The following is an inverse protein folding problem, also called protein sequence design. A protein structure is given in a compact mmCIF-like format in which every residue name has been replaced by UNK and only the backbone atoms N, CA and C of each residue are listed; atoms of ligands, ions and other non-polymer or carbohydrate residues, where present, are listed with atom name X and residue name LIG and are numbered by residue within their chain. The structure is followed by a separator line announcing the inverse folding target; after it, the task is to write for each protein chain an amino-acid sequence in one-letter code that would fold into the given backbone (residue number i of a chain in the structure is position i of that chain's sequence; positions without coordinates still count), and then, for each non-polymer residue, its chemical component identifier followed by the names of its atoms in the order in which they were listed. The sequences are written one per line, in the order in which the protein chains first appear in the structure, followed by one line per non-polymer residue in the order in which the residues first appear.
data_IF_411337006192
#
_entry.id   IF_411337006192
#
_cell.length_a   1.000
_cell.length_b   1.000
_cell.length_c   1.000
_cell.angle_alpha   90.00
_cell.angle_beta   90.00
_cell.angle_gamma   90.00
#
_symmetry.space_group_name_H-M   'P 1'
#
loop_
_entity.id
_entity.type
_entity.pdbx_description
1 polymer ?
#
# COMPACT_ATOMS: atom_id res chain seq x y z
N UNK A 1 -10.19 13.30 10.88
CA UNK A 1 -9.64 12.37 9.95
C UNK A 1 -8.90 13.17 8.91
N UNK A 2 -7.63 13.40 8.47
CA UNK A 2 -6.74 14.26 7.34
C UNK A 2 -6.49 13.30 5.57
N UNK A 3 -6.92 13.96 4.90
CA UNK A 3 -6.35 13.26 3.72
C UNK A 3 -5.16 13.74 2.78
N UNK A 4 -4.58 13.30 2.18
CA UNK A 4 -3.50 13.82 1.33
C UNK A 4 -3.43 12.71 0.03
N UNK A 5 -3.58 13.18 -1.35
CA UNK A 5 -3.53 12.21 -2.40
C UNK A 5 -2.24 12.73 -3.42
N UNK A 6 -2.04 12.17 -4.23
CA UNK A 6 -1.05 12.95 -5.34
C UNK A 6 -0.90 11.32 -5.90
N UNK A 7 -0.79 12.05 -7.70
CA UNK A 7 -0.50 11.69 -8.63
C UNK A 7 0.65 11.79 -9.81
N UNK A 8 1.49 11.39 -10.26
CA UNK A 8 2.13 10.99 -10.56
C UNK A 8 2.40 10.77 -12.56
N UNK A 9 1.83 11.55 -13.30
CA UNK A 9 1.91 10.74 -14.86
C UNK A 9 3.05 10.11 -15.39
N UNK A 10 4.30 10.57 -14.84
CA UNK A 10 5.52 10.39 -15.96
C UNK A 10 6.04 9.18 -15.09
N UNK A 11 5.63 8.61 -14.81
CA UNK A 11 5.36 6.63 -13.92
C UNK A 11 4.59 5.88 -14.67
N UNK A 12 3.93 6.59 -15.47
CA UNK A 12 2.81 6.19 -16.03
C UNK A 12 2.51 4.64 -16.31
N UNK A 13 4.22 4.44 -16.92
CA UNK A 13 4.54 3.18 -17.76
C UNK A 13 5.33 1.87 -17.18
N UNK A 14 5.80 2.33 -15.98
CA UNK A 14 6.21 1.87 -14.59
C UNK A 14 5.53 0.87 -14.17
N UNK A 15 4.48 0.89 -14.29
CA UNK A 15 3.78 -0.01 -13.42
C UNK A 15 2.04 -0.27 -14.15
N UNK A 16 1.81 -1.00 -15.27
CA UNK A 16 0.32 -0.88 -16.23
C UNK A 16 0.32 -2.43 -16.98
N UNK A 17 -0.92 -2.54 -17.51
CA UNK A 17 -1.56 -3.64 -18.27
C UNK A 17 -1.61 -2.18 -19.51
N UNK A 18 -0.73 -2.63 -20.77
CA UNK A 18 -0.78 -1.70 -21.99
C UNK A 18 -2.16 -1.88 -22.69
N UNK A 19 -3.12 -2.92 -22.70
CA UNK A 19 -4.39 -3.08 -23.41
C UNK A 19 -5.35 -3.62 -22.21
N UNK A 20 -6.30 -3.99 -23.21
CA UNK A 20 -7.99 -4.30 -22.32
C UNK A 20 -8.72 -2.16 -21.91
N UNK A 21 -8.34 -1.38 -22.19
CA UNK A 21 -8.76 -0.03 -21.92
C UNK A 21 -9.52 0.05 -23.31
N UNK A 22 -9.85 1.60 -23.11
CA UNK A 22 -10.40 2.40 -24.15
C UNK A 22 -9.57 2.92 -24.85
N UNK A 23 -8.44 2.86 -24.39
CA UNK A 23 -6.89 3.41 -25.36
C UNK A 23 -6.84 2.31 -26.29
N UNK A 24 -6.62 1.48 -25.45
CA UNK A 24 -5.91 0.37 -26.61
C UNK A 24 -6.74 -0.83 -26.15
N UNK A 25 -7.98 -1.14 -26.69
CA UNK A 25 -8.98 -2.63 -26.57
C UNK A 25 -8.06 -4.07 -26.90
N UNK A 26 -8.48 -4.59 -26.25
CA UNK A 26 -8.46 -6.30 -26.51
C UNK A 26 -8.11 -6.58 -28.13
N UNK A 27 -7.51 -7.32 -29.15
CA UNK A 27 -7.37 -7.65 -29.98
C UNK A 27 -6.56 -8.42 -29.94
N UNK A 28 -6.80 -9.23 -31.29
CA UNK A 28 -5.67 -10.46 -31.70
C UNK A 28 -4.43 -10.12 -31.67
N UNK A 29 -3.75 -8.61 -32.12
CA UNK A 29 -2.68 -7.54 -32.04
C UNK A 29 -2.26 -7.99 -30.47
N UNK A 30 -3.22 -7.49 -29.77
CA UNK A 30 -2.61 -7.26 -28.37
C UNK A 30 -2.08 -8.43 -27.98
N UNK A 31 -2.89 -9.33 -27.99
CA UNK A 31 -2.78 -10.70 -27.61
C UNK A 31 -1.81 -11.52 -27.88
N UNK A 32 -0.94 -10.86 -29.23
CA UNK A 32 0.14 -12.05 -29.44
C UNK A 32 1.37 -12.13 -29.29
N UNK A 33 2.20 -13.07 -28.80
CA UNK A 33 3.31 -13.11 -27.92
C UNK A 33 4.48 -12.65 -27.92
N UNK A 34 5.56 -12.53 -27.52
CA UNK A 34 6.60 -11.67 -27.68
C UNK A 34 7.11 -12.47 -26.54
N UNK A 35 8.70 -12.54 -26.10
CA UNK A 35 9.85 -12.26 -25.51
C UNK A 35 10.48 -11.36 -24.98
N UNK A 36 10.44 -10.98 -23.89
CA UNK A 36 10.89 -10.23 -23.08
C UNK A 36 11.97 -9.71 -22.82
N UNK A 37 13.19 -9.11 -22.49
CA UNK A 37 14.53 -8.85 -22.08
C UNK A 37 14.78 -9.96 -21.51
N UNK A 38 14.00 -10.65 -20.42
CA UNK A 38 14.33 -11.49 -19.42
C UNK A 38 14.13 -13.15 -19.88
N UNK A 39 13.42 -13.29 -21.26
CA UNK A 39 13.34 -14.29 -21.76
C UNK A 39 11.91 -14.94 -21.51
N UNK A 40 10.68 -14.03 -20.57
CA UNK A 40 9.22 -14.36 -20.47
C UNK A 40 8.78 -13.77 -21.35
N UNK A 41 7.35 -15.00 -21.54
CA UNK A 41 6.49 -14.97 -22.66
C UNK A 41 5.71 -13.65 -22.10
N UNK A 42 5.28 -13.11 -22.75
CA UNK A 42 4.26 -11.87 -22.59
C UNK A 42 3.40 -11.65 -23.78
N UNK A 43 2.29 -11.14 -23.33
CA UNK A 43 1.48 -10.09 -24.34
C UNK A 43 1.43 -8.55 -24.22
N UNK A 44 0.52 -7.87 -24.63
CA UNK A 44 0.47 -6.53 -24.14
C UNK A 44 -1.07 -6.30 -23.28
N UNK A 45 -1.62 -7.63 -22.73
CA UNK A 45 -2.48 -7.33 -22.09
C UNK A 45 -1.71 -8.19 -20.90
N UNK A 46 -0.75 -8.68 -20.53
CA UNK A 46 0.20 -8.62 -19.25
C UNK A 46 0.10 -7.73 -18.37
N UNK A 47 0.26 -7.73 -17.12
CA UNK A 47 0.82 -6.43 -16.53
C UNK A 47 2.51 -6.60 -16.47
N UNK A 48 2.43 -5.32 -16.66
CA UNK A 48 3.97 -4.87 -16.93
C UNK A 48 4.51 -4.13 -15.36
N UNK A 49 5.88 -4.78 -14.67
CA UNK A 49 6.10 -3.38 -13.35
C UNK A 49 7.66 -3.62 -14.15
N UNK A 50 8.32 -2.46 -13.97
CA UNK A 50 9.15 -1.76 -13.69
C UNK A 50 9.47 -1.76 -12.21
N UNK A 51 10.23 -3.09 -11.53
CA UNK A 51 10.47 -3.13 -9.95
C UNK A 51 11.17 -1.63 -9.35
N UNK A 52 12.46 -1.70 -10.49
CA UNK A 52 13.30 -0.35 -9.89
C UNK A 52 12.53 0.93 -10.09
N UNK A 53 12.30 1.15 -10.92
CA UNK A 53 11.35 2.58 -11.20
C UNK A 53 9.96 2.62 -9.54
N UNK A 54 9.28 1.82 -9.52
CA UNK A 54 8.43 1.32 -8.45
C UNK A 54 8.91 1.29 -7.02
N UNK A 55 10.33 0.83 -6.93
CA UNK A 55 10.97 0.51 -5.50
C UNK A 55 10.91 2.29 -5.19
N UNK A 56 12.15 2.85 -6.37
CA UNK A 56 12.58 4.57 -6.43
C UNK A 56 11.32 5.14 -5.92
N UNK A 57 10.10 5.40 -6.71
CA UNK A 57 9.33 5.93 -6.17
C UNK A 57 8.63 6.06 -4.61
N UNK A 58 8.25 4.27 -4.16
CA UNK A 58 7.60 4.11 -3.40
C UNK A 58 8.76 4.89 -2.03
N UNK A 59 10.03 4.71 -1.49
CA UNK A 59 11.08 5.08 -1.29
C UNK A 59 11.35 6.42 -1.13
N UNK A 60 11.13 7.21 -1.93
CA UNK A 60 11.12 8.56 -2.21
C UNK A 60 9.31 9.46 -2.15
N UNK A 61 8.96 8.93 -2.17
CA UNK A 61 7.32 9.58 -2.74
C UNK A 61 6.67 9.83 -1.20
N UNK A 62 6.28 8.12 -0.65
CA UNK A 62 5.46 8.05 0.19
C UNK A 62 6.42 8.21 1.77
N UNK A 63 7.35 8.40 1.92
CA UNK A 63 7.54 8.76 3.62
C UNK A 63 7.36 10.26 3.29
N UNK A 64 7.93 11.20 2.21
CA UNK A 64 7.51 12.72 1.96
C UNK A 64 5.89 12.96 2.20
N UNK A 65 5.29 12.03 1.22
CA UNK A 65 3.94 12.50 1.33
C UNK A 65 3.24 12.05 2.72
N UNK A 66 3.93 10.88 3.48
CA UNK A 66 3.39 10.80 4.64
C UNK A 66 3.61 12.14 5.72
N UNK A 67 4.72 12.65 5.97
CA UNK A 67 5.85 13.84 6.68
C UNK A 67 4.72 14.91 6.23
N UNK A 68 4.38 15.74 5.47
CA UNK A 68 3.68 16.13 4.27
C UNK A 68 2.09 16.31 4.98
N UNK A 69 1.61 15.46 5.32
CA UNK A 69 0.03 15.02 5.47
C UNK A 69 0.04 15.29 7.61
N UNK A 70 1.10 14.89 8.01
CA UNK A 70 1.26 14.82 9.56
C UNK A 70 1.34 16.29 9.50
N UNK A 71 2.44 16.64 9.09
CA UNK A 71 2.76 18.64 9.05
C UNK A 71 0.99 19.34 8.59
N UNK A 72 0.65 18.88 7.88
CA UNK A 72 -0.60 19.29 7.14
C UNK A 72 -1.99 19.27 8.52
N UNK A 73 -1.62 18.19 9.71
CA UNK A 73 -2.41 17.43 10.49
C UNK A 73 -1.95 18.37 11.73
N UNK A 74 -0.95 18.78 11.96
CA UNK A 74 -0.33 19.00 13.16
C UNK A 74 0.01 18.47 14.26
N UNK A 75 0.33 17.19 13.82
CA UNK A 75 0.63 15.98 14.29
C UNK A 75 2.27 15.49 14.07
N UNK A 76 2.37 15.24 15.13
CA UNK A 76 3.64 14.61 15.51
C UNK A 76 4.27 13.35 15.12
N UNK A 77 5.14 12.59 14.68
CA UNK A 77 4.94 11.00 13.52
C UNK A 77 5.47 10.31 15.20
N UNK A 78 5.54 10.53 16.16
CA UNK A 78 5.73 10.15 17.60
C UNK A 78 4.82 9.61 18.09
N UNK A 79 3.33 10.47 17.90
CA UNK A 79 2.30 9.96 18.89
C UNK A 79 1.51 9.21 17.33
N UNK A 80 2.21 8.96 16.46
CA UNK A 80 1.16 8.18 15.68
C UNK A 80 1.32 6.85 16.17
N UNK A 81 0.54 5.93 16.50
CA UNK A 81 0.37 4.19 16.87
C UNK A 81 1.13 3.21 15.66
N UNK A 82 0.51 3.55 14.49
CA UNK A 82 0.50 2.60 13.76
C UNK A 82 0.63 3.05 12.08
N UNK A 83 1.58 3.04 11.58
CA UNK A 83 1.55 3.44 9.87
C UNK A 83 1.12 1.92 9.14
N UNK A 84 -0.19 1.75 8.62
CA UNK A 84 -0.39 0.85 7.53
C UNK A 84 -0.54 1.31 6.47
N UNK A 85 0.79 0.51 5.46
CA UNK A 85 0.74 0.56 4.44
C UNK A 85 0.39 -0.27 3.60
N UNK A 86 0.16 -0.14 2.05
CA UNK A 86 0.13 -0.94 0.94
C UNK A 86 1.13 -2.27 1.13
N UNK A 87 1.05 -3.56 0.92
CA UNK A 87 1.47 -4.77 1.62
C UNK A 87 2.61 -5.68 0.19
N UNK A 88 3.22 -4.05 -0.51
CA UNK A 88 4.08 -4.98 -1.77
C UNK A 88 4.69 -5.32 -1.46
N UNK A 89 5.93 -5.35 -0.47
CA UNK A 89 6.53 -6.69 0.12
C UNK A 89 7.12 -6.01 1.73
N UNK A 90 7.59 -7.14 2.57
CA UNK A 90 8.43 -6.49 3.45
C UNK A 90 9.32 -5.65 3.59
N UNK A 91 10.01 -5.87 3.18
CA UNK A 91 11.47 -5.28 2.67
C UNK A 91 11.51 -3.77 2.07
N UNK A 92 10.36 -3.57 1.32
CA UNK A 92 9.91 -1.85 1.12
C UNK A 92 9.01 -1.28 1.95
N UNK A 93 8.35 -1.84 2.80
CA UNK A 93 7.44 -1.26 4.11
C UNK A 93 8.57 -0.86 5.23
N UNK A 94 9.70 -1.75 5.02
CA UNK A 94 10.65 -1.58 6.28
C UNK A 94 11.37 -0.19 6.28
N UNK A 95 12.04 -0.07 4.31
CA UNK A 95 12.38 1.44 3.89
C UNK A 95 12.00 2.59 4.10
N UNK A 96 10.92 2.85 3.82
CA UNK A 96 9.64 3.55 4.38
C UNK A 96 9.90 4.04 5.66
N UNK A 97 9.95 2.74 6.48
CA UNK A 97 9.87 3.50 7.97
C UNK A 97 11.62 3.86 8.33
N UNK A 98 12.35 3.24 7.77
CA UNK A 98 13.71 3.61 8.03
C UNK A 98 13.73 5.23 7.47
N UNK A 99 13.55 5.41 6.62
CA UNK A 99 13.26 6.83 5.78
C UNK A 99 12.36 7.63 6.32
N UNK A 100 11.12 7.27 7.31
CA UNK A 100 10.75 7.95 8.34
C UNK A 100 11.18 8.39 9.73
N UNK A 101 11.89 7.50 9.92
CA UNK A 101 12.63 7.63 11.33
C UNK A 101 12.26 7.08 12.46
N UNK A 102 10.94 6.08 11.86
CA UNK A 102 9.84 5.68 12.75
C UNK A 102 10.17 3.98 13.39
N UNK A 103 10.01 3.88 14.66
CA UNK A 103 10.49 2.31 15.28
C UNK A 103 9.62 1.64 14.41
N UNK A 104 10.42 0.79 13.76
CA UNK A 104 9.46 -0.46 13.05
C UNK A 104 8.90 -1.60 13.34
N UNK A 105 8.64 -1.42 14.53
CA UNK A 105 7.32 -2.48 15.33
C UNK A 105 6.26 -1.90 15.04
N UNK A 106 6.10 -0.35 14.56
CA UNK A 106 4.65 0.95 14.28
C UNK A 106 4.51 0.27 12.79
N UNK A 107 4.49 -1.04 12.09
CA UNK A 107 4.32 -1.13 10.89
C UNK A 107 3.70 -2.70 10.53
N UNK A 108 2.90 -2.82 11.03
CA UNK A 108 2.61 -4.50 10.06
C UNK A 108 2.82 -5.17 9.22
N UNK A 109 3.28 -5.95 9.17
CA UNK A 109 3.95 -6.88 7.69
C UNK A 109 3.82 -7.89 7.93
N UNK A 110 3.26 -8.81 8.50
CA UNK A 110 3.23 -10.08 8.83
C UNK A 110 1.79 -10.70 7.83
N UNK A 111 0.77 -10.02 7.49
CA UNK A 111 -0.03 -10.35 6.58
C UNK A 111 0.33 -10.44 4.95
N UNK A 112 1.78 -10.29 4.79
CA UNK A 112 2.00 -10.13 3.45
C UNK A 112 2.33 -11.59 3.37
N UNK A 113 3.38 -11.99 4.61
CA UNK A 113 3.32 -13.56 5.03
C UNK A 113 2.42 -14.46 4.53
N UNK A 114 1.38 -14.53 5.05
CA UNK A 114 0.08 -15.02 5.62
C UNK A 114 -0.90 -14.69 3.88
N UNK A 115 -0.77 -13.85 3.14
CA UNK A 115 -2.12 -13.53 1.81
C UNK A 115 -1.26 -12.65 0.60
N UNK A 116 0.61 -12.36 1.29
CA UNK A 116 1.06 -12.08 -0.64
C UNK A 116 0.11 -10.56 -0.88
N UNK A 117 0.86 -9.70 -1.94
CA UNK A 117 0.52 -8.98 -2.00
C UNK A 117 -1.43 -8.46 -2.63
N UNK A 118 -2.25 -8.26 -1.83
CA UNK A 118 -3.65 -8.59 -2.39
C UNK A 118 -4.04 -7.35 -2.65
N UNK A 119 -3.17 -6.62 -3.34
CA UNK A 119 -3.83 -5.31 -4.01
C UNK A 119 -4.51 -4.36 -3.12
N UNK A 120 -5.43 -3.73 -3.50
CA UNK A 120 -6.15 -3.00 -2.67
C UNK A 120 -6.82 -3.12 -1.36
N UNK A 121 -6.85 -4.87 -1.30
CA UNK A 121 -6.85 -5.41 -0.25
C UNK A 121 -6.08 -5.40 0.83
N UNK A 122 -4.78 -5.13 0.81
CA UNK A 122 -3.60 -5.25 1.50
C UNK A 122 -3.52 -4.22 3.13
N UNK A 123 -4.36 -3.22 2.93
CA UNK A 123 -4.36 -2.31 3.91
C UNK A 123 -5.37 -2.79 4.69
N UNK A 124 -6.52 -2.90 4.61
CA UNK A 124 -7.49 -3.58 5.43
C UNK A 124 -7.53 -5.02 5.98
N UNK A 125 -6.62 -6.01 4.71
CA UNK A 125 -6.43 -7.02 5.45
C UNK A 125 -5.21 -7.39 6.53
N UNK A 126 -4.14 -5.97 6.35
CA UNK A 126 -3.34 -5.90 7.89
C UNK A 126 -3.96 -5.27 8.72
N UNK A 127 -4.94 -4.47 8.22
CA UNK A 127 -5.64 -4.12 9.92
C UNK A 127 -6.38 -5.21 10.42
N UNK A 128 -7.52 -6.45 9.85
CA UNK A 128 -8.13 -7.24 10.65
C UNK A 128 -7.36 -8.01 11.11
N UNK A 129 -6.10 -8.42 10.03
CA UNK A 129 -4.97 -9.21 10.75
C UNK A 129 -4.36 -9.28 11.55
N UNK A 130 -3.74 -7.84 11.59
CA UNK A 130 -2.35 -7.94 12.76
C UNK A 130 -3.15 -6.71 14.10
N UNK A 131 -3.45 -6.00 13.63
CA UNK A 131 -3.98 -4.67 14.30
C UNK A 131 -5.77 -4.84 15.31
N UNK A 132 -6.39 -6.38 15.05
CA UNK A 132 -7.96 -6.10 15.69
C UNK A 132 -7.91 -6.43 17.09
N UNK A 133 -6.97 -6.83 17.43
CA UNK A 133 -6.73 -6.93 19.54
C UNK A 133 -6.52 -5.55 19.44
N UNK A 134 -5.69 -4.61 19.39
CA UNK A 134 -4.78 -3.69 19.69
C UNK A 134 -6.30 -2.44 19.19
N UNK A 135 -6.63 -2.46 17.74
CA UNK A 135 -7.91 -1.43 17.84
C UNK A 135 -9.17 -1.65 18.31
N UNK A 136 -9.50 -2.91 18.64
CA UNK A 136 -11.03 -3.13 19.16
C UNK A 136 -11.03 -3.23 20.92
N UNK A 137 -9.56 -2.63 21.29
CA UNK A 137 -9.67 -3.07 23.26
C UNK A 137 -9.48 -3.92 23.39
N UNK A 138 -9.20 -4.81 22.75
CA UNK A 138 -9.44 -6.57 23.14
C UNK A 138 -8.46 -6.77 24.16
N UNK A 139 -6.91 -6.36 23.75
CA UNK A 139 -5.23 -6.33 24.27
C UNK A 139 -5.42 -5.34 25.52
N UNK A 140 -6.58 -5.13 25.90
CA UNK A 140 -6.16 -3.96 27.07
C UNK A 140 -5.47 -2.33 27.20
N UNK A 141 -5.16 -2.22 25.91
CA UNK A 141 -4.30 -0.77 25.83
C UNK A 141 -5.09 0.15 25.55
N UNK A 142 -4.48 1.14 24.90
CA UNK A 142 -5.56 2.38 24.98
C UNK A 142 -6.51 2.27 24.04
N UNK A 143 -7.39 3.62 24.79
CA UNK A 143 -8.78 3.05 23.93
C UNK A 143 -8.89 4.10 22.81
N UNK A 144 -7.59 4.84 22.49
CA UNK A 144 -7.96 5.75 20.93
C UNK A 144 -6.40 5.15 20.28
N UNK A 145 -6.41 5.42 19.19
CA UNK A 145 -5.37 5.11 18.57
C UNK A 145 -4.99 6.01 17.13
N UNK A 146 -3.90 6.57 16.94
CA UNK A 146 -3.65 7.65 15.91
C UNK A 146 -2.80 6.89 14.60
N UNK A 147 -3.57 6.49 13.83
CA UNK A 147 -3.07 5.53 12.75
C UNK A 147 -2.97 6.30 11.30
N UNK A 148 -1.83 6.08 10.44
CA UNK A 148 -1.65 6.07 8.81
C UNK A 148 -2.28 5.36 8.09
N UNK A 149 -2.66 5.30 7.05
CA UNK A 149 -3.25 4.60 6.20
C UNK A 149 -2.20 5.15 5.06
N UNK A 150 -1.80 4.27 4.49
CA UNK A 150 -0.98 4.58 3.07
C UNK A 150 -0.85 3.60 1.88
N UNK A 151 -1.60 3.91 1.15
CA UNK A 151 -1.79 3.26 -0.51
C UNK A 151 -0.86 3.56 -1.06
N UNK A 152 -0.41 3.09 -2.61
CA UNK A 152 0.62 3.53 -3.66
C UNK A 152 0.33 2.61 -4.75
N UNK A 153 1.15 2.78 -5.45
CA UNK A 153 0.68 2.02 -6.83
C UNK A 153 0.54 2.98 -8.40
N UNK A 154 -0.14 1.98 -9.03
CA UNK A 154 -0.60 2.27 -10.26
C UNK A 154 -0.87 3.58 -10.54
N UNK A 155 0.25 4.61 -11.60
CA UNK A 155 -0.36 5.94 -12.36
C UNK A 155 0.95 6.60 -12.32
N UNK A 156 2.29 6.76 -11.96
CA UNK A 156 2.15 6.47 -10.11
C UNK A 156 1.13 7.18 -9.44
N UNK A 157 0.29 6.63 -8.46
CA UNK A 157 -0.65 7.38 -7.61
C UNK A 157 0.30 7.12 -5.93
N UNK A 158 -0.72 7.93 -5.00
CA UNK A 158 -0.53 7.93 -3.54
C UNK A 158 -1.53 8.22 -2.79
N UNK A 159 -1.92 7.63 -1.86
CA UNK A 159 -3.04 8.05 -1.13
C UNK A 159 -2.27 7.73 0.38
N UNK A 160 -2.60 8.93 1.18
CA UNK A 160 -2.35 8.78 2.78
C UNK A 160 -3.47 9.46 3.55
N UNK A 161 -3.78 8.87 4.76
CA UNK A 161 -4.52 9.30 5.50
C UNK A 161 -4.72 9.15 7.21
N UNK A 162 -4.89 9.73 7.92
CA UNK A 162 -4.54 10.04 9.31
C UNK A 162 -5.94 9.92 9.71
N UNK A 163 -5.63 9.07 10.64
CA UNK A 163 -7.54 8.42 11.41
C UNK A 163 -6.88 8.13 12.70
N UNK A 164 -8.20 9.19 14.06
CA UNK A 164 -7.72 8.68 15.33
C UNK A 164 -8.86 7.59 15.34
N UNK A 165 -8.46 6.41 15.71
CA UNK A 165 -9.62 5.13 15.95
C UNK A 165 -9.72 4.92 17.23
N UNK A 166 -11.28 4.73 17.66
CA UNK A 166 -11.33 4.29 18.86
C UNK A 166 -12.90 3.88 18.83
N UNK A 167 -13.06 2.99 20.19
CA UNK A 167 -14.15 1.87 20.01
C UNK A 167 -14.73 1.26 19.45
N UNK A 168 -13.78 0.81 18.12
CA UNK A 168 -14.05 -0.30 17.05
C UNK A 168 -14.76 -1.56 17.53
N UNK A 169 -16.34 -1.74 17.67
CA UNK A 169 -17.00 -2.79 17.92
C UNK A 169 -16.20 -3.83 17.42
N UNK A 170 -16.14 -4.01 16.07
CA UNK A 170 -15.73 -5.23 15.46
C UNK A 170 -14.19 -5.16 14.68
N UNK A 171 -13.39 -5.91 14.68
CA UNK A 171 -12.71 -5.88 13.35
C UNK A 171 -11.66 -7.27 12.95
N UNK A 172 -12.50 -8.01 12.39
CA UNK A 172 -12.29 -9.58 12.10
C UNK A 172 -12.09 -9.44 10.73
N UNK A 173 -11.10 -10.87 10.66
CA UNK A 173 -11.12 -11.57 9.39
C UNK A 173 -11.52 -13.05 9.14
N UNK A 174 -11.79 -13.37 7.99
CA UNK A 174 -12.42 -14.64 7.90
C UNK A 174 -12.51 -15.33 6.90
N UNK A 175 -12.06 -16.75 7.05
CA UNK A 175 -11.84 -17.80 5.62
C UNK A 175 -13.13 -17.65 5.29
N UNK A 176 -13.30 -17.39 3.88
CA UNK A 176 -14.68 -17.86 2.75
C UNK A 176 -14.57 -19.36 2.96
N UNK A 177 -15.11 -19.90 3.06
CA UNK A 177 -15.96 -21.39 2.77
C UNK A 177 -16.89 -21.36 1.71
N UNK A 178 -16.19 -22.14 0.87
CA UNK A 178 -17.40 -22.62 -0.20
C UNK A 178 -18.18 -23.40 0.08
#
# INVERSE_FOLDING_TARGET
SWFRLGTDGRGSDSLIVPAGGARLPFSNETAEEYSDDDGNIRTKENLFMDGSEVFNFSIEVVPREIEALLDYADVSKDSVDYFVLHQANRYMVHNIGKRLKVDLGRFPVESFGAFGNVSSASIPGALSYELAGPLTGESGGKSSHQVVLSGFGVGLSWGNCLLTVSNLDCLEWRVYKS
#
